data_IF_064960464904
#
_entry.id   IF_064960464904
#
_cell.length_a   1.000
_cell.length_b   1.000
_cell.length_c   1.000
_cell.angle_alpha   90.00
_cell.angle_beta   90.00
_cell.angle_gamma   90.00
#
_symmetry.space_group_name_H-M   'P 1'
#
loop_
_entity.id
_entity.type
_entity.pdbx_description
1 polymer ?
#
# COMPACT_ATOMS: atom_id res chain seq x y z
N UNK A 1 13.31 -13.69 24.94
CA UNK A 1 14.55 -12.70 24.81
C UNK A 1 15.67 -13.98 24.67
N UNK A 2 17.06 -13.89 23.88
CA UNK A 2 18.12 -14.21 23.81
C UNK A 2 19.31 -13.92 24.41
N UNK A 3 19.35 -12.86 25.66
CA UNK A 3 20.67 -12.96 25.78
C UNK A 3 21.41 -14.11 26.06
N UNK A 4 23.39 -13.92 25.53
CA UNK A 4 23.81 -15.04 26.15
C UNK A 4 23.67 -16.54 25.29
N UNK A 5 23.02 -16.13 23.94
CA UNK A 5 22.63 -17.43 23.15
C UNK A 5 21.46 -18.24 23.42
N UNK A 6 20.97 -17.80 24.89
CA UNK A 6 19.45 -19.00 25.27
C UNK A 6 18.25 -18.27 25.26
N UNK A 7 17.28 -18.78 24.49
CA UNK A 7 15.78 -18.28 24.59
C UNK A 7 15.33 -18.59 25.81
N UNK A 8 14.66 -17.74 26.73
CA UNK A 8 13.68 -17.54 28.00
C UNK A 8 12.94 -16.39 27.57
N UNK A 9 11.88 -16.64 28.47
CA UNK A 9 10.83 -15.77 28.81
C UNK A 9 10.95 -14.85 30.04
N UNK A 10 10.65 -13.44 30.02
CA UNK A 10 11.26 -12.42 30.56
C UNK A 10 9.81 -12.35 31.81
N UNK A 11 10.91 -11.87 33.11
CA UNK A 11 9.73 -11.22 33.64
C UNK A 11 10.25 -9.83 34.50
N UNK A 12 9.55 -8.86 35.02
CA UNK A 12 9.90 -7.82 35.66
C UNK A 12 9.44 -8.64 37.14
N UNK A 13 10.40 -8.75 37.72
CA UNK A 13 10.42 -8.95 38.96
C UNK A 13 10.85 -7.47 40.41
N UNK A 14 10.30 -6.50 39.51
CA UNK A 14 10.33 -4.91 40.51
C UNK A 14 9.14 -4.75 40.69
N UNK A 15 8.09 -5.85 39.86
CA UNK A 15 6.75 -5.73 39.67
C UNK A 15 5.93 -4.81 39.49
N UNK A 16 6.56 -3.46 38.74
CA UNK A 16 6.48 -2.12 38.69
C UNK A 16 6.09 -2.08 37.15
N UNK A 17 6.06 -3.16 35.99
CA UNK A 17 5.56 -3.33 34.51
C UNK A 17 4.25 -2.65 34.84
N UNK A 18 4.66 -1.55 33.04
CA UNK A 18 3.24 -1.24 33.44
C UNK A 18 3.30 -0.73 31.37
N UNK A 19 2.33 0.11 31.02
CA UNK A 19 2.41 0.87 29.75
C UNK A 19 4.00 1.64 29.18
N UNK A 20 3.97 2.35 29.82
CA UNK A 20 5.13 2.81 29.96
C UNK A 20 6.63 2.37 29.81
N UNK A 21 6.72 0.70 30.47
CA UNK A 21 8.04 -0.02 30.28
C UNK A 21 7.61 -0.54 29.13
N UNK A 22 6.36 -0.94 28.36
CA UNK A 22 6.15 -1.60 27.28
C UNK A 22 6.44 -0.36 26.00
N UNK A 23 5.86 0.71 25.98
CA UNK A 23 6.68 1.51 25.41
C UNK A 23 7.71 1.94 25.34
N UNK A 24 8.64 1.94 26.13
CA UNK A 24 10.06 2.09 26.34
C UNK A 24 10.77 1.07 25.82
N UNK A 25 10.29 -0.46 26.00
CA UNK A 25 10.73 -1.77 25.61
C UNK A 25 10.80 -1.30 23.67
N UNK A 26 9.53 -1.37 23.24
CA UNK A 26 9.35 -1.33 21.71
C UNK A 26 9.88 -0.71 21.03
N UNK A 27 10.16 0.83 21.70
CA UNK A 27 11.52 1.97 21.41
C UNK A 27 12.59 1.60 21.02
N UNK A 28 13.26 0.83 21.90
CA UNK A 28 14.74 -0.15 22.49
C UNK A 28 14.68 -0.80 21.40
N UNK A 29 13.63 -1.55 21.02
CA UNK A 29 13.53 -2.90 19.94
C UNK A 29 13.56 -2.05 18.42
N UNK A 30 13.47 -0.92 18.66
CA UNK A 30 12.80 -0.32 16.90
C UNK A 30 11.61 -0.52 16.44
N UNK A 31 10.99 -1.41 16.91
CA UNK A 31 9.49 -2.36 17.04
C UNK A 31 8.29 -0.77 17.21
N UNK A 32 8.63 0.45 17.34
CA UNK A 32 7.43 1.25 17.42
C UNK A 32 7.34 1.69 18.43
N UNK A 33 5.66 2.01 18.52
CA UNK A 33 4.83 2.40 19.95
C UNK A 33 4.46 1.09 20.83
N UNK A 34 4.37 0.64 22.01
CA UNK A 34 3.47 -0.55 22.78
C UNK A 34 2.20 -0.02 22.31
N UNK A 35 1.73 -1.66 21.68
CA UNK A 35 0.22 -1.77 21.18
C UNK A 35 -0.19 -2.18 22.88
N UNK A 36 0.43 -2.98 23.13
CA UNK A 36 -0.55 -3.82 24.68
C UNK A 36 0.61 -4.46 25.42
N UNK A 37 0.24 -5.15 27.07
CA UNK A 37 1.68 -5.19 27.67
C UNK A 37 0.51 -6.05 28.45
N UNK A 38 0.50 -7.28 29.09
CA UNK A 38 0.15 -8.25 30.00
C UNK A 38 1.59 -8.90 30.48
N UNK A 39 1.09 -9.01 31.91
CA UNK A 39 1.55 -10.74 33.21
C UNK A 39 0.93 -11.52 32.62
N UNK A 40 1.29 -12.54 31.41
CA UNK A 40 0.68 -13.70 31.84
C UNK A 40 1.09 -15.00 32.98
N UNK A 41 0.37 -15.13 33.66
CA UNK A 41 0.59 -16.14 34.72
C UNK A 41 0.17 -17.68 34.52
N UNK A 42 1.13 -18.08 34.43
CA UNK A 42 1.08 -19.80 34.22
C UNK A 42 1.02 -20.31 35.35
N UNK A 43 0.31 -20.13 36.20
CA UNK A 43 0.27 -20.70 37.72
C UNK A 43 0.47 -22.03 38.42
N UNK A 44 0.43 -23.28 36.99
CA UNK A 44 0.61 -24.69 36.96
C UNK A 44 2.51 -25.07 37.39
N UNK A 45 3.26 -24.09 36.29
CA UNK A 45 4.86 -24.46 36.20
C UNK A 45 5.56 -23.05 36.41
N UNK A 46 6.26 -23.46 37.39
CA UNK A 46 7.76 -22.56 37.57
C UNK A 46 8.96 -22.58 36.70
N UNK A 47 8.98 -21.51 35.71
CA UNK A 47 10.00 -21.91 34.74
C UNK A 47 10.98 -21.05 34.82
N UNK A 48 12.58 -21.17 34.11
CA UNK A 48 13.65 -19.87 33.93
C UNK A 48 13.11 -19.02 33.38
N UNK A 49 13.19 -17.81 33.82
CA UNK A 49 12.75 -16.60 33.15
C UNK A 49 14.75 -15.38 33.25
N UNK A 50 14.33 -14.99 32.29
CA UNK A 50 15.39 -13.36 32.37
C UNK A 50 14.47 -12.35 32.97
N UNK A 51 14.96 -11.88 34.35
CA UNK A 51 14.50 -11.10 35.26
C UNK A 51 15.07 -9.93 34.53
N UNK A 52 14.30 -8.97 33.79
CA UNK A 52 14.03 -7.31 33.44
C UNK A 52 14.16 -6.39 34.32
N UNK A 53 14.91 -5.71 34.42
CA UNK A 53 14.06 -3.99 35.53
C UNK A 53 13.55 -3.31 34.58
N UNK A 54 12.47 -3.08 34.49
CA UNK A 54 11.59 -2.18 34.00
C UNK A 54 11.92 -0.46 34.14
N UNK A 55 12.03 -0.58 35.60
CA UNK A 55 13.04 1.06 35.38
C UNK A 55 14.01 1.49 34.55
N UNK A 56 14.57 0.67 34.30
CA UNK A 56 16.36 0.34 33.73
C UNK A 56 16.15 0.36 31.82
N UNK A 57 14.77 0.39 31.54
CA UNK A 57 14.71 0.20 30.19
C UNK A 57 14.98 2.01 29.26
N UNK A 58 14.43 2.74 30.05
CA UNK A 58 14.67 4.03 29.68
C UNK A 58 16.29 4.48 29.59
N UNK A 59 16.87 4.31 30.38
CA UNK A 59 18.08 4.77 30.65
C UNK A 59 19.57 4.12 30.22
N UNK A 60 19.13 2.60 30.24
CA UNK A 60 20.19 1.95 29.67
C UNK A 60 20.83 2.15 28.30
N UNK A 61 21.78 1.85 27.64
CA UNK A 61 22.03 2.12 26.44
C UNK A 61 21.54 1.25 25.61
N UNK A 62 22.09 -0.16 26.06
CA UNK A 62 21.17 -1.37 25.49
C UNK A 62 20.48 -2.15 26.34
N UNK A 63 19.70 -2.91 25.95
CA UNK A 63 18.77 -3.57 26.42
C UNK A 63 18.73 -4.85 27.44
N UNK A 64 19.96 -4.78 26.75
CA UNK A 64 21.16 -6.61 27.37
C UNK A 64 21.50 -6.12 29.46
N UNK A 65 22.00 -4.70 29.10
CA UNK A 65 22.09 -3.90 30.58
C UNK A 65 21.06 -4.18 31.59
N UNK A 66 19.60 -4.20 31.18
CA UNK A 66 18.62 -3.80 32.50
C UNK A 66 18.01 -5.73 32.56
N UNK A 67 19.08 -6.39 32.27
CA UNK A 67 18.70 -8.09 32.24
C UNK A 67 19.46 -8.99 33.52
N UNK A 68 19.11 -9.33 34.67
CA UNK A 68 19.90 -9.85 35.60
C UNK A 68 20.10 -11.21 35.32
N UNK A 69 21.20 -11.75 35.51
CA UNK A 69 21.45 -13.04 34.72
C UNK A 69 21.83 -14.09 36.04
N UNK A 70 21.37 -13.59 36.92
CA UNK A 70 21.02 -14.62 38.13
C UNK A 70 19.82 -15.71 37.97
N UNK A 71 20.07 -16.96 38.41
CA UNK A 71 19.20 -17.82 38.04
C UNK A 71 17.59 -17.65 38.72
N UNK A 72 17.03 -17.09 37.94
CA UNK A 72 14.97 -16.88 38.29
C UNK A 72 14.31 -17.68 37.83
N UNK A 73 13.61 -17.85 38.74
CA UNK A 73 11.95 -18.58 38.41
C UNK A 73 11.02 -18.17 38.79
N UNK A 74 9.95 -18.17 37.69
CA UNK A 74 8.94 -17.30 37.58
C UNK A 74 7.67 -18.19 37.23
N UNK A 75 6.28 -18.16 37.50
CA UNK A 75 4.81 -19.12 36.79
C UNK A 75 4.52 -18.20 35.52
N UNK A 76 5.36 -16.37 35.58
CA UNK A 76 4.56 -15.35 35.14
C UNK A 76 5.93 -15.08 34.06
N UNK A 77 4.83 -14.40 32.95
CA UNK A 77 5.90 -13.95 32.20
C UNK A 77 5.22 -12.71 30.95
N UNK A 78 6.20 -11.83 30.81
CA UNK A 78 5.67 -10.25 30.36
C UNK A 78 5.76 -10.68 28.59
N UNK A 79 4.73 -10.63 28.55
CA UNK A 79 4.02 -10.07 26.78
C UNK A 79 3.46 -8.93 26.50
N UNK A 80 4.53 -8.55 25.43
CA UNK A 80 4.20 -7.30 25.17
C UNK A 80 4.23 -6.82 23.36
N UNK A 81 2.97 -6.18 22.66
CA UNK A 81 3.02 -5.83 21.58
C UNK A 81 3.38 -4.76 21.43
N UNK A 82 4.16 -4.36 19.96
CA UNK A 82 4.85 -3.13 19.60
C UNK A 82 3.78 -3.31 18.26
N UNK A 83 3.82 -1.76 17.47
CA UNK A 83 2.78 -1.54 16.29
C UNK A 83 3.19 -1.63 15.31
N UNK A 84 4.75 -1.61 15.11
CA UNK A 84 5.70 -1.72 13.80
C UNK A 84 5.94 -3.02 13.44
N UNK A 85 5.49 -4.26 13.76
CA UNK A 85 5.59 -5.37 13.62
C UNK A 85 5.11 -5.59 12.24
N UNK A 86 4.51 -4.98 11.16
CA UNK A 86 4.25 -5.50 9.87
C UNK A 86 4.96 -4.21 9.43
N UNK A 87 5.64 -4.59 8.17
CA UNK A 87 6.30 -3.77 6.99
C UNK A 87 4.63 -2.74 6.71
N UNK A 88 5.35 -2.04 6.36
CA UNK A 88 4.38 -0.49 5.54
C UNK A 88 4.47 -1.34 3.65
N UNK A 89 2.82 -1.63 3.38
CA UNK A 89 2.85 -2.30 1.91
C UNK A 89 2.98 -0.82 1.06
N UNK A 90 3.54 -1.59 -0.26
CA UNK A 90 3.04 -0.78 -1.28
C UNK A 90 2.44 -0.61 -2.37
N UNK A 91 1.88 0.44 -2.77
CA UNK A 91 1.13 0.13 -3.96
C UNK A 91 2.11 0.26 -5.12
N UNK A 92 1.49 -0.81 -6.41
CA UNK A 92 2.14 -0.16 -7.56
C UNK A 92 0.89 -1.14 -8.49
N UNK A 93 1.31 -0.59 -10.25
CA UNK A 93 0.53 -1.12 -11.30
C UNK A 93 1.24 -2.68 -11.11
N UNK A 94 0.31 -3.08 -11.60
CA UNK A 94 0.84 -4.85 -13.15
C UNK A 94 1.11 -4.32 -14.15
N UNK A 95 2.41 -4.69 -14.60
CA UNK A 95 3.07 -4.14 -15.72
C UNK A 95 2.39 -4.82 -17.10
N UNK A 96 1.36 -5.53 -16.80
CA UNK A 96 0.89 -6.46 -18.06
C UNK A 96 -0.26 -5.48 -18.96
N UNK A 97 -0.28 -4.74 -19.35
CA UNK A 97 -1.24 -3.90 -19.84
C UNK A 97 -0.79 -2.78 -20.64
N UNK A 98 -0.82 -2.76 -22.23
CA UNK A 98 -0.41 -1.80 -22.88
C UNK A 98 -1.09 -0.25 -22.32
N UNK A 99 -0.62 0.81 -22.22
CA UNK A 99 -1.60 2.28 -21.77
C UNK A 99 -1.72 2.39 -20.09
N UNK A 100 -0.39 1.82 -19.82
CA UNK A 100 -0.33 2.08 -18.48
C UNK A 100 1.54 2.37 -18.59
N UNK A 101 1.89 4.23 -17.54
CA UNK A 101 3.40 3.71 -17.13
C UNK A 101 2.91 4.11 -15.44
N UNK A 102 4.20 4.10 -15.01
CA UNK A 102 4.66 4.29 -14.23
C UNK A 102 5.85 6.27 -14.08
N UNK A 103 5.09 6.71 -13.30
CA UNK A 103 5.81 8.26 -13.04
C UNK A 103 6.64 8.09 -11.87
N UNK A 104 7.85 7.74 -11.54
CA UNK A 104 8.21 7.62 -10.12
C UNK A 104 8.22 8.59 -9.16
N UNK A 105 7.83 9.80 -9.56
CA UNK A 105 7.45 10.94 -8.63
C UNK A 105 6.18 11.64 -8.62
N UNK A 106 5.06 11.16 -9.74
CA UNK A 106 4.04 11.89 -10.18
C UNK A 106 2.42 10.96 -9.92
N UNK A 107 3.03 9.98 -9.75
CA UNK A 107 1.42 8.65 -9.21
C UNK A 107 1.45 7.62 -10.93
N UNK A 108 0.25 6.86 -10.86
CA UNK A 108 -0.04 6.30 -11.72
C UNK A 108 -0.84 6.65 -12.83
N UNK A 109 -1.32 6.38 -14.06
CA UNK A 109 -2.06 6.62 -15.42
C UNK A 109 -2.20 5.49 -15.97
N UNK A 110 -3.23 5.41 -16.51
CA UNK A 110 -3.77 4.23 -17.23
C UNK A 110 -5.06 5.09 -18.38
N UNK A 111 -4.77 4.66 -19.51
CA UNK A 111 -6.00 4.83 -20.91
C UNK A 111 -7.07 4.31 -20.50
N UNK A 112 -8.43 5.30 -20.90
CA UNK A 112 -9.47 4.57 -20.94
C UNK A 112 -9.68 3.86 -21.34
N UNK A 113 -10.81 2.94 -20.99
CA UNK A 113 -10.95 1.25 -22.02
C UNK A 113 -10.37 0.25 -21.36
N UNK A 114 -8.87 0.54 -21.27
CA UNK A 114 -8.21 -0.43 -20.86
C UNK A 114 -8.40 -1.11 -19.48
N UNK A 115 -8.00 -2.33 -19.32
CA UNK A 115 -7.51 -3.15 -17.72
C UNK A 115 -6.49 -2.82 -17.16
N UNK A 116 -6.66 -2.90 -16.55
CA UNK A 116 -4.98 -2.21 -15.22
C UNK A 116 -5.05 -2.93 -13.65
N UNK A 117 -4.62 -3.32 -13.32
CA UNK A 117 -4.45 -4.50 -11.72
C UNK A 117 -3.51 -3.52 -11.34
N UNK A 118 -4.05 -3.00 -9.69
CA UNK A 118 -3.49 -2.27 -8.78
C UNK A 118 -2.64 -3.93 -7.52
N UNK A 119 -1.63 -3.30 -7.40
CA UNK A 119 -0.71 -4.56 -6.88
C UNK A 119 -0.39 -4.12 -5.40
N UNK A 120 -1.28 -4.61 -4.58
CA UNK A 120 -0.47 -4.43 -2.81
C UNK A 120 0.14 -5.14 -2.47
N UNK A 121 1.79 -5.04 -2.03
CA UNK A 121 2.21 -5.71 -1.59
C UNK A 121 3.49 -5.40 -0.69
N UNK A 122 3.97 -6.43 0.10
CA UNK A 122 4.84 -6.12 1.30
C UNK A 122 5.94 -6.93 1.44
N UNK A 123 6.96 -6.53 2.15
CA UNK A 123 7.92 -7.30 2.04
C UNK A 123 7.88 -8.68 2.92
N UNK A 124 8.33 -9.46 2.71
CA UNK A 124 7.70 -11.06 3.26
C UNK A 124 8.32 -11.22 5.04
N UNK A 125 7.72 -10.67 5.70
CA UNK A 125 7.83 -11.23 7.14
C UNK A 125 7.10 -12.29 7.90
N UNK A 126 5.59 -12.09 7.44
CA UNK A 126 4.90 -12.95 7.89
C UNK A 126 4.39 -13.85 6.98
N UNK A 127 4.17 -15.23 6.90
CA UNK A 127 3.04 -16.26 5.75
C UNK A 127 1.81 -15.83 6.30
N UNK A 128 0.97 -15.61 4.90
CA UNK A 128 -0.85 -15.44 5.07
C UNK A 128 -1.09 -13.76 5.02
N UNK A 129 -2.44 -13.39 5.74
CA UNK A 129 -2.77 -12.38 5.86
C UNK A 129 -3.70 -11.89 4.63
N UNK A 130 -4.13 -10.21 4.44
CA UNK A 130 -4.76 -9.77 3.53
C UNK A 130 -4.30 -8.40 3.16
N UNK A 131 -5.10 -8.13 1.86
CA UNK A 131 -5.18 -6.94 1.59
C UNK A 131 -6.01 -6.19 1.81
N UNK A 132 -6.15 -5.15 2.03
CA UNK A 132 -7.53 -4.20 2.02
C UNK A 132 -7.36 -2.60 0.97
N UNK A 133 -7.71 -3.33 -0.35
CA UNK A 133 -7.30 -1.75 -1.05
C UNK A 133 -8.61 -0.78 -1.05
N UNK A 134 -8.09 0.47 -0.14
CA UNK A 134 -9.02 1.79 0.20
C UNK A 134 -8.69 2.39 -1.26
N UNK A 135 -10.19 2.72 -2.33
CA UNK A 135 -9.89 3.71 -2.99
C UNK A 135 -10.75 4.79 -2.44
N UNK A 136 -10.23 6.21 -2.62
CA UNK A 136 -11.10 7.53 -2.42
C UNK A 136 -11.16 8.15 -3.64
N UNK A 137 -11.95 8.97 -3.85
CA UNK A 137 -12.31 9.86 -5.39
C UNK A 137 -13.42 10.76 -4.48
N UNK A 138 -13.77 12.06 -5.06
CA UNK A 138 -13.99 13.33 -4.60
C UNK A 138 -15.78 12.90 -4.07
N UNK A 139 -16.01 12.10 -4.31
CA UNK A 139 -16.95 11.49 -3.93
C UNK A 139 -17.72 10.05 -3.74
N UNK A 140 -16.87 9.36 -3.45
CA UNK A 140 -17.25 7.74 -3.19
C UNK A 140 -15.77 7.23 -2.70
N UNK A 141 -16.00 6.19 -1.66
CA UNK A 141 -15.13 5.53 -1.01
C UNK A 141 -15.45 3.78 -1.30
N UNK A 142 -14.30 3.19 -1.88
CA UNK A 142 -14.95 1.73 -1.77
C UNK A 142 -13.98 1.19 -1.26
N UNK A 143 -13.80 -0.18 -1.18
CA UNK A 143 -12.97 -0.75 0.03
C UNK A 143 -12.90 -2.54 -0.72
N UNK A 144 -12.04 -2.45 -1.08
CA UNK A 144 -11.73 -3.98 -1.84
C UNK A 144 -10.64 -5.19 -1.08
N UNK A 145 -11.17 -6.53 -0.39
CA UNK A 145 -10.56 -6.96 -0.06
C UNK A 145 -10.15 -8.47 -0.46
N UNK A 146 -8.65 -8.66 -0.63
CA UNK A 146 -8.12 -10.03 -0.98
C UNK A 146 -7.32 -10.62 -0.01
N UNK A 147 -7.18 -12.14 -0.61
CA UNK A 147 -6.28 -12.32 0.49
C UNK A 147 -4.47 -12.33 0.11
N UNK A 148 -3.62 -12.14 0.69
CA UNK A 148 -2.13 -12.78 0.70
C UNK A 148 -1.48 -13.30 0.01
N UNK A 149 -1.71 -13.50 -1.59
CA UNK A 149 -0.87 -14.76 -2.16
C UNK A 149 0.77 -14.25 -2.20
N UNK A 150 1.77 -15.22 -2.61
CA UNK A 150 2.78 -14.88 -1.93
C UNK A 150 3.40 -13.54 -1.43
N UNK A 151 2.70 -12.59 -0.44
CA UNK A 151 2.77 -11.21 -0.21
C UNK A 151 2.21 -10.21 -0.98
N UNK A 152 1.24 -10.66 -1.73
CA UNK A 152 0.52 -9.53 -2.61
C UNK A 152 -0.60 -10.07 -2.75
N UNK A 153 -1.19 -8.92 -3.41
CA UNK A 153 -2.72 -8.86 -3.71
C UNK A 153 -2.93 -8.37 -5.18
N UNK A 154 -3.73 -8.60 -5.96
CA UNK A 154 -3.62 -8.13 -7.36
C UNK A 154 -5.00 -7.82 -7.78
N UNK A 155 -5.57 -6.46 -7.31
CA UNK A 155 -7.07 -6.09 -7.93
C UNK A 155 -7.17 -5.93 -8.58
N UNK A 156 -8.11 -6.45 -9.89
CA UNK A 156 -7.84 -6.18 -11.64
C UNK A 156 -9.30 -5.34 -11.74
N UNK A 157 -9.53 -4.14 -12.21
CA UNK A 157 -10.02 -3.13 -12.71
C UNK A 157 -10.40 -3.14 -14.49
N UNK A 158 -11.49 -3.37 -15.12
CA UNK A 158 -11.82 -3.69 -16.47
C UNK A 158 -12.55 -2.73 -16.92
N UNK A 159 -11.98 -2.01 -17.97
CA UNK A 159 -12.19 -0.85 -19.13
C UNK A 159 -12.47 0.39 -17.85
N UNK A 160 -11.25 0.69 -17.81
CA UNK A 160 -10.89 1.96 -17.13
C UNK A 160 -11.91 3.48 -17.68
N UNK A 161 -12.35 3.96 -16.61
CA UNK A 161 -13.07 5.73 -16.97
C UNK A 161 -13.01 6.17 -16.18
N UNK A 162 -13.71 7.38 -16.07
CA UNK A 162 -13.08 8.61 -15.08
C UNK A 162 -13.62 8.32 -13.58
N UNK A 163 -14.16 7.45 -13.59
CA UNK A 163 -14.88 7.11 -12.29
C UNK A 163 -13.70 5.93 -11.51
N UNK A 164 -12.76 5.70 -12.00
CA UNK A 164 -11.71 5.09 -11.74
C UNK A 164 -10.56 6.39 -10.97
N UNK A 165 -10.96 7.58 -11.32
CA UNK A 165 -9.79 8.51 -10.90
C UNK A 165 -9.65 8.63 -9.50
N UNK A 166 -8.35 8.69 -9.03
CA UNK A 166 -8.34 8.95 -7.12
C UNK A 166 -7.31 8.17 -6.67
N UNK A 167 -7.24 8.30 -5.67
CA UNK A 167 -6.45 7.85 -4.26
C UNK A 167 -6.38 6.36 -4.09
N UNK A 168 -5.55 5.75 -4.07
CA UNK A 168 -5.28 4.32 -3.87
C UNK A 168 -4.50 3.82 -2.76
N UNK A 169 -4.86 3.46 -1.73
CA UNK A 169 -4.53 2.96 -0.55
C UNK A 169 -4.18 1.78 0.46
N UNK A 170 -3.34 1.03 0.58
CA UNK A 170 -3.60 -0.07 0.85
C UNK A 170 -3.16 -0.78 2.13
N UNK A 171 -3.97 -1.71 2.88
CA UNK A 171 -4.06 -1.79 4.32
C UNK A 171 -3.96 -3.12 4.48
N UNK A 172 -2.73 -3.56 4.86
CA UNK A 172 -2.36 -4.84 5.06
C UNK A 172 -2.99 -5.41 6.46
N UNK A 173 -3.57 -6.46 6.79
CA UNK A 173 -3.84 -7.30 7.65
C UNK A 173 -3.39 -9.00 8.09
N UNK A 174 -2.72 -8.91 9.17
CA UNK A 174 -2.64 -9.93 9.67
C UNK A 174 -2.71 -10.50 10.99
N UNK A 175 -3.02 -12.13 10.85
CA UNK A 175 -2.83 -12.44 12.08
C UNK A 175 -2.01 -13.64 12.91
N UNK A 176 -1.17 -13.09 13.44
CA UNK A 176 0.55 -13.32 14.13
C UNK A 176 0.14 -13.38 15.50
N UNK A 177 0.74 -14.32 16.23
CA UNK A 177 0.84 -14.46 17.62
C UNK A 177 -0.24 -14.83 18.23
N UNK A 178 -1.21 -15.17 17.64
CA UNK A 178 -2.83 -14.88 18.40
C UNK A 178 -3.43 -13.35 18.23
N UNK A 179 -2.91 -12.54 17.71
CA UNK A 179 -3.42 -10.92 17.73
C UNK A 179 -3.42 -10.58 15.84
N UNK A 180 -4.38 -9.28 15.77
CA UNK A 180 -4.44 -8.85 14.50
C UNK A 180 -3.66 -7.30 14.62
N UNK A 181 -2.78 -7.60 13.33
CA UNK A 181 -1.78 -6.79 13.34
C UNK A 181 -2.43 -5.47 11.85
N UNK A 182 -2.50 -4.89 11.67
CA UNK A 182 -2.42 -4.17 10.09
C UNK A 182 -1.18 -3.20 10.28
N UNK A 183 -1.12 -2.81 8.97
CA UNK A 183 0.01 -1.38 8.44
C UNK A 183 -0.65 -0.98 7.32
N UNK A 184 -0.28 0.35 6.97
CA UNK A 184 -1.07 1.36 5.80
C UNK A 184 -0.05 2.05 4.63
N UNK A 185 -0.11 1.67 3.80
CA UNK A 185 0.32 2.25 2.74
C UNK A 185 0.60 3.65 2.57
N UNK A 186 1.56 4.34 1.98
CA UNK A 186 1.42 5.27 1.39
C UNK A 186 0.07 5.74 0.56
N UNK A 187 -0.06 6.80 0.26
CA UNK A 187 -1.31 6.53 -0.93
C UNK A 187 -0.96 7.27 -2.55
N UNK A 188 -1.25 6.55 -3.45
CA UNK A 188 -1.27 6.76 -4.30
C UNK A 188 -2.09 6.99 -5.74
N UNK A 189 -1.89 8.31 -6.24
CA UNK A 189 -2.82 8.95 -7.22
C UNK A 189 -2.89 8.38 -8.62
N UNK A 190 -3.95 8.02 -8.86
CA UNK A 190 -4.44 7.53 -10.59
C UNK A 190 -4.75 8.02 -11.04
N UNK A 191 -4.57 8.93 -12.02
CA UNK A 191 -5.22 9.75 -13.33
C UNK A 191 -5.89 8.63 -14.77
N UNK A 192 -6.76 9.00 -15.13
CA UNK A 192 -6.88 8.22 -16.08
C UNK A 192 -7.25 9.34 -17.33
N UNK A 193 -6.34 8.87 -18.27
CA UNK A 193 -6.62 9.91 -19.68
C UNK A 193 -7.44 9.21 -20.72
N UNK A 194 -8.11 10.31 -21.49
CA UNK A 194 -8.19 10.04 -22.65
C UNK A 194 -7.45 9.65 -23.88
N UNK A 195 -7.33 8.56 -24.42
CA UNK A 195 -6.52 8.17 -26.26
C UNK A 195 -7.12 9.16 -26.97
N UNK A 196 -6.10 10.60 -27.25
CA UNK A 196 -5.92 11.23 -28.19
C UNK A 196 -5.99 10.86 -29.34
N UNK A 197 -5.79 9.53 -29.95
CA UNK A 197 -6.21 9.00 -31.32
C UNK A 197 -7.67 9.47 -31.45
N UNK A 198 -8.56 8.80 -31.04
CA UNK A 198 -10.14 9.33 -31.29
C UNK A 198 -10.13 10.60 -31.46
N UNK A 199 -9.59 11.47 -30.72
CA UNK A 199 -9.88 13.45 -30.93
C UNK A 199 -9.12 13.60 -32.62
N UNK A 200 -7.86 12.59 -32.85
CA UNK A 200 -7.59 12.79 -33.48
C UNK A 200 -8.30 12.65 -35.19
N UNK A 201 -8.77 11.20 -34.77
CA UNK A 201 -9.96 10.53 -36.08
C UNK A 201 -10.87 11.33 -36.36
N UNK A 202 -11.60 12.07 -34.94
CA UNK A 202 -12.95 12.52 -35.40
C UNK A 202 -12.51 13.97 -35.90
N UNK A 203 -11.12 14.41 -35.50
CA UNK A 203 -11.17 15.96 -35.94
C UNK A 203 -10.33 15.50 -37.78
N UNK A 204 -9.92 14.42 -38.06
CA UNK A 204 -9.32 13.92 -39.59
C UNK A 204 -10.59 13.63 -40.37
N UNK A 205 -11.45 13.54 -39.56
CA UNK A 205 -13.01 12.47 -40.24
C UNK A 205 -13.44 13.89 -41.52
N UNK A 206 -13.74 14.90 -40.19
CA UNK A 206 -14.80 16.18 -39.92
C UNK A 206 -13.40 17.05 -41.13
N UNK A 207 -12.12 16.74 -41.45
CA UNK A 207 -11.37 17.48 -41.97
C UNK A 207 -11.51 17.15 -43.50
N UNK A 208 -11.88 16.25 -43.66
CA UNK A 208 -11.49 15.10 -44.92
C UNK A 208 -13.03 15.41 -45.39
N UNK A 209 -14.29 15.33 -44.17
CA UNK A 209 -15.42 15.71 -45.27
C UNK A 209 -15.66 17.05 -45.28
N UNK A 210 -15.19 18.36 -44.83
CA UNK A 210 -15.50 19.54 -45.01
C UNK A 210 -15.02 19.53 -46.79
N UNK A 211 -13.55 19.27 -46.40
CA UNK A 211 -12.18 19.38 -47.61
C UNK A 211 -13.39 18.60 -49.23
N UNK A 212 -13.80 17.47 -48.79
CA UNK A 212 -14.72 16.82 -50.13
C UNK A 212 -15.82 17.92 -50.54
N UNK A 213 -16.77 17.97 -49.33
CA UNK A 213 -17.45 19.24 -49.66
C UNK A 213 -17.34 20.27 -50.42
N UNK A 214 -16.47 21.35 -49.89
CA UNK A 214 -15.56 22.65 -50.74
C UNK A 214 -15.18 22.06 -52.09
N UNK A 215 -14.81 20.93 -52.30
CA UNK A 215 -14.34 20.54 -53.79
C UNK A 215 -15.69 20.36 -54.71
N UNK A 216 -16.30 19.29 -54.44
CA UNK A 216 -17.12 19.14 -54.84
C UNK A 216 -18.12 20.51 -55.47
N UNK A 217 -18.45 21.63 -54.00
CA UNK A 217 -18.91 22.72 -54.52
C UNK A 217 -18.24 23.55 -55.59
N UNK A 218 -17.37 23.75 -55.58
CA UNK A 218 -16.26 24.31 -56.37
C UNK A 218 -16.19 23.52 -57.91
N UNK A 219 -16.61 22.26 -58.26
CA UNK A 219 -16.46 21.81 -59.16
C UNK A 219 -17.92 22.18 -60.24
N UNK A 220 -18.93 22.36 -58.92
CA UNK A 220 -20.45 22.09 -59.33
C UNK A 220 -20.55 24.03 -59.76
N UNK A 221 -20.10 24.84 -59.33
CA UNK A 221 -20.15 26.32 -59.74
C UNK A 221 -18.94 26.66 -60.36
N UNK A 222 -18.23 25.70 -61.33
CA UNK A 222 -16.78 26.08 -62.42
C UNK A 222 -18.20 27.18 -63.19
N UNK A 223 -17.97 28.19 -63.55
CA UNK A 223 -18.51 29.36 -64.58
C UNK A 223 -18.46 28.95 -65.21
N UNK A 224 -19.33 28.61 -66.65
CA UNK A 224 -19.15 28.45 -68.19
C UNK A 224 -17.92 29.42 -68.65
N UNK A 225 -16.83 28.79 -69.40
CA UNK A 225 -15.99 29.96 -69.91
C UNK A 225 -16.28 30.72 -70.84
N UNK A 226 -17.07 32.04 -70.73
CA UNK A 226 -16.96 33.20 -71.62
C UNK A 226 -16.12 32.71 -72.81
N UNK A 227 -17.11 32.78 -74.38
CA UNK A 227 -16.60 32.48 -75.53
C UNK A 227 -15.79 33.51 -75.95
N UNK A 228 -14.20 34.15 -76.08
CA UNK A 228 -13.89 35.24 -76.61
C UNK A 228 -13.94 35.38 -78.07
N UNK A 229 -14.69 36.33 -78.37
CA UNK A 229 -14.68 36.34 -79.95
C UNK A 229 -13.98 37.06 -80.44
N UNK A 230 -12.86 36.40 -81.62
CA UNK A 230 -11.89 36.71 -82.20
C UNK A 230 -12.10 37.87 -83.70
N UNK A 231 -12.00 38.86 -82.79
CA UNK A 231 -12.31 40.19 -83.59
C UNK A 231 -11.50 40.19 -85.45
N UNK A 232 -12.05 39.78 -86.26
CA UNK A 232 -11.92 39.48 -88.09
C UNK A 232 -12.29 40.82 -88.85
#
# INVERSE_FOLDING_TARGET
>A
MKPFREWRQVYDGDHTWNQSSAAALCMKLGCGTAVSTRVRDDSLTSRPVWWIRSSCIQSASTLWECIMIDRHFSPSSLEVICSELLAQPHVSLSPSTDGVSQDDQQGFWVLIGYTFGIVCSVEPQYQGGSFQLIFTSSNTEQNYTLPAVNHSALFLFSAADHTHRGTYTCLYHNYVFSHNFSSVSQPRSLAVLAPLTELIIRVTVVTVAMTSSITAICFYYKPKPEAVSREQ
#
